data_IF_413890391674
#
_entry.id   IF_413890391674
#
_cell.length_a   1.000
_cell.length_b   1.000
_cell.length_c   1.000
_cell.angle_alpha   90.00
_cell.angle_beta   90.00
_cell.angle_gamma   90.00
#
_symmetry.space_group_name_H-M   'P 1'
#
loop_
_entity.id
_entity.type
_entity.pdbx_description
1 polymer ?
#
# COMPACT_ATOMS: atom_id res chain seq x y z
N UNK A 1 1.62 -0.09 -37.42
CA UNK A 1 1.38 0.02 -35.81
C UNK A 1 0.00 0.18 -36.09
N UNK A 2 -0.74 -0.71 -35.82
CA UNK A 2 -2.15 -0.93 -35.14
C UNK A 2 -2.73 -1.93 -34.70
N UNK A 3 -2.11 -3.29 -35.16
CA UNK A 3 -3.08 -4.77 -35.27
C UNK A 3 -3.71 -5.72 -34.10
N UNK A 4 -2.24 -5.47 -32.77
CA UNK A 4 -2.10 -6.54 -31.74
C UNK A 4 -2.91 -5.07 -30.55
N UNK A 5 -2.79 -4.21 -30.76
CA UNK A 5 -3.86 -3.47 -30.04
C UNK A 5 -5.14 -3.44 -29.98
N UNK A 6 -5.65 -3.15 -31.41
CA UNK A 6 -7.45 -4.16 -31.47
C UNK A 6 -7.50 -4.89 -30.95
N UNK A 7 -6.52 -6.04 -31.34
CA UNK A 7 -7.03 -7.45 -30.39
C UNK A 7 -7.06 -7.41 -29.62
N UNK A 8 -6.52 -7.16 -28.54
CA UNK A 8 -6.11 -7.10 -27.25
C UNK A 8 -7.84 -6.25 -26.49
N UNK A 9 -8.11 -5.20 -27.26
CA UNK A 9 -9.16 -4.39 -26.38
C UNK A 9 -10.35 -5.07 -27.11
N UNK A 10 -10.64 -5.59 -28.07
CA UNK A 10 -11.62 -6.25 -28.89
C UNK A 10 -11.61 -7.75 -27.78
N UNK A 11 -11.15 -8.59 -27.61
CA UNK A 11 -10.54 -9.60 -26.59
C UNK A 11 -11.41 -9.24 -24.92
N UNK A 12 -10.86 -8.53 -24.53
CA UNK A 12 -11.35 -7.50 -23.36
C UNK A 12 -12.67 -7.56 -23.46
N UNK A 13 -12.62 -6.81 -24.41
CA UNK A 13 -14.52 -6.35 -24.31
C UNK A 13 -15.85 -8.17 -24.80
N UNK A 14 -14.80 -8.73 -25.36
CA UNK A 14 -15.81 -10.03 -25.38
C UNK A 14 -15.47 -10.59 -24.45
N UNK A 15 -14.46 -10.48 -23.72
CA UNK A 15 -14.72 -11.18 -22.03
C UNK A 15 -15.76 -10.57 -21.28
N UNK A 16 -15.85 -9.03 -21.31
CA UNK A 16 -16.43 -8.51 -20.71
C UNK A 16 -18.03 -8.70 -20.76
N UNK A 17 -17.95 -8.95 -22.19
CA UNK A 17 -19.62 -9.08 -22.00
C UNK A 17 -19.92 -11.07 -22.66
N UNK A 18 -18.64 -12.14 -22.17
CA UNK A 18 -19.12 -13.10 -21.80
C UNK A 18 -19.21 -13.37 -20.69
N UNK A 19 -18.58 -12.57 -19.91
CA UNK A 19 -19.06 -12.47 -18.27
C UNK A 19 -20.26 -12.15 -17.98
N UNK A 20 -20.63 -10.85 -18.46
CA UNK A 20 -22.30 -10.41 -18.72
C UNK A 20 -23.24 -11.20 -18.94
N UNK A 21 -22.44 -12.07 -19.83
CA UNK A 21 -23.89 -13.20 -20.38
C UNK A 21 -23.77 -14.64 -19.49
N UNK A 22 -23.20 -14.79 -18.70
CA UNK A 22 -22.79 -15.71 -17.27
C UNK A 22 -23.64 -15.06 -16.39
N UNK A 23 -23.56 -13.82 -15.74
CA UNK A 23 -24.09 -13.10 -14.62
C UNK A 23 -25.80 -13.50 -14.94
N UNK A 24 -26.47 -12.81 -16.19
CA UNK A 24 -27.06 -12.58 -16.62
C UNK A 24 -28.41 -14.15 -17.31
N UNK A 25 -27.73 -14.83 -18.06
CA UNK A 25 -28.36 -15.92 -18.79
C UNK A 25 -28.25 -17.44 -18.19
N UNK A 26 -27.48 -17.51 -17.29
CA UNK A 26 -26.89 -18.64 -16.42
C UNK A 26 -27.82 -18.22 -15.22
N UNK A 27 -28.71 -19.48 -14.53
CA UNK A 27 -29.15 -19.34 -13.30
C UNK A 27 -28.39 -19.86 -12.21
N UNK A 28 -28.73 -18.98 -10.85
CA UNK A 28 -27.52 -19.34 -9.48
C UNK A 28 -27.94 -21.06 -9.17
N UNK A 29 -27.25 -21.50 -9.40
CA UNK A 29 -26.99 -23.02 -8.17
C UNK A 29 -27.24 -22.43 -6.74
N UNK A 30 -27.03 -21.19 -5.93
CA UNK A 30 -26.64 -20.89 -5.55
C UNK A 30 -27.79 -20.16 -5.09
N UNK A 31 -28.53 -20.65 -3.10
CA UNK A 31 -29.45 -19.39 -2.90
C UNK A 31 -29.40 -18.58 -2.66
N UNK A 32 -28.25 -18.27 -1.54
CA UNK A 32 -27.92 -17.39 -0.74
C UNK A 32 -26.99 -16.59 -1.63
N UNK A 33 -27.01 -15.88 -2.91
CA UNK A 33 -26.69 -14.49 -3.12
C UNK A 33 -27.30 -13.55 -2.92
N UNK A 34 -26.37 -12.89 -2.70
CA UNK A 34 -27.15 -10.86 -2.66
C UNK A 34 -27.59 -10.29 -4.37
N UNK A 35 -27.85 -9.15 -4.14
CA UNK A 35 -28.77 -8.56 -5.94
C UNK A 35 -27.10 -8.06 -6.12
N UNK A 36 -26.94 -8.43 -7.42
CA UNK A 36 -26.15 -8.34 -8.42
C UNK A 36 -25.32 -6.37 -8.32
N UNK A 37 -26.06 -5.86 -7.96
CA UNK A 37 -26.20 -4.52 -8.38
C UNK A 37 -24.71 -4.08 -7.74
N UNK A 38 -24.40 -5.12 -6.87
CA UNK A 38 -22.63 -4.40 -6.39
C UNK A 38 -21.79 -5.03 -7.22
N UNK A 39 -21.63 -5.80 -7.82
CA UNK A 39 -21.30 -6.61 -8.76
C UNK A 39 -20.92 -6.02 -9.90
N UNK A 40 -22.38 -5.27 -10.42
CA UNK A 40 -22.13 -4.65 -12.02
C UNK A 40 -21.34 -3.49 -11.60
N UNK A 41 -21.89 -2.70 -10.54
CA UNK A 41 -21.08 -1.20 -10.25
C UNK A 41 -19.14 -1.57 -10.14
N UNK A 42 -19.05 -2.71 -9.24
CA UNK A 42 -17.20 -2.90 -9.73
C UNK A 42 -17.31 -3.23 -11.16
N UNK A 43 -18.08 -4.20 -11.82
CA UNK A 43 -17.46 -4.08 -13.38
C UNK A 43 -17.60 -3.13 -14.17
N UNK A 44 -18.12 -2.31 -13.33
CA UNK A 44 -18.49 -0.74 -14.68
C UNK A 44 -17.11 0.16 -14.14
N UNK A 45 -16.54 0.29 -12.91
CA UNK A 45 -15.92 1.17 -12.38
C UNK A 45 -14.47 0.22 -12.82
N UNK A 46 -14.30 -0.99 -12.92
CA UNK A 46 -13.00 -1.62 -13.71
C UNK A 46 -12.85 -0.82 -14.41
N UNK A 47 -14.11 -1.31 -15.64
CA UNK A 47 -13.82 -1.00 -17.14
C UNK A 47 -13.57 0.45 -17.24
N UNK A 48 -14.28 1.57 -16.40
CA UNK A 48 -14.09 2.81 -16.53
C UNK A 48 -12.45 3.30 -16.23
N UNK A 49 -11.61 2.26 -14.92
CA UNK A 49 -10.32 2.80 -15.52
C UNK A 49 -9.74 2.31 -15.77
N UNK A 50 -9.64 1.11 -16.88
CA UNK A 50 -9.01 0.89 -17.28
C UNK A 50 -9.21 1.32 -18.92
N UNK A 51 -10.28 1.89 -19.12
CA UNK A 51 -10.84 3.15 -20.09
C UNK A 51 -10.20 4.31 -20.66
N UNK A 52 -9.84 4.82 -18.93
CA UNK A 52 -9.46 5.83 -18.42
C UNK A 52 -7.63 5.83 -18.69
N UNK A 53 -7.27 4.34 -18.29
CA UNK A 53 -6.12 4.28 -17.87
C UNK A 53 -5.30 4.46 -19.62
N UNK A 54 -6.55 4.14 -20.82
CA UNK A 54 -5.86 3.85 -22.01
C UNK A 54 -6.03 5.36 -22.81
N UNK A 55 -7.00 6.12 -22.08
CA UNK A 55 -6.88 7.43 -22.89
C UNK A 55 -5.96 8.43 -22.26
N UNK A 56 -5.54 8.05 -21.05
CA UNK A 56 -4.08 9.51 -20.02
C UNK A 56 -2.85 8.41 -20.88
N UNK A 57 -2.66 6.80 -20.85
CA UNK A 57 -1.22 6.48 -21.25
C UNK A 57 -1.12 7.10 -22.67
N UNK A 58 -1.90 7.09 -23.36
CA UNK A 58 -1.48 7.72 -24.83
C UNK A 58 -0.85 8.77 -24.86
N UNK A 59 -0.92 9.67 -23.73
CA UNK A 59 -0.03 11.00 -23.66
C UNK A 59 1.68 10.93 -23.27
N UNK A 60 2.41 10.16 -22.46
CA UNK A 60 3.08 9.89 -22.31
C UNK A 60 4.21 8.88 -22.56
N UNK A 61 3.36 7.35 -23.01
CA UNK A 61 3.78 6.31 -23.83
C UNK A 61 2.99 5.68 -24.68
N UNK A 62 3.04 5.37 -26.06
CA UNK A 62 2.26 4.96 -27.08
C UNK A 62 1.94 3.44 -26.73
N UNK A 63 2.20 3.18 -25.67
CA UNK A 63 1.66 1.36 -25.50
C UNK A 63 1.64 0.82 -23.53
N UNK A 64 0.49 1.31 -23.24
CA UNK A 64 0.86 0.08 -22.05
C UNK A 64 0.21 -1.04 -22.39
N UNK A 65 0.54 -2.15 -23.16
CA UNK A 65 0.21 -3.57 -23.27
C UNK A 65 0.20 -4.16 -22.07
N UNK A 66 0.58 -3.93 -20.69
CA UNK A 66 0.37 -4.60 -19.53
C UNK A 66 -0.96 -4.06 -19.35
N UNK A 67 -1.89 -3.05 -18.90
CA UNK A 67 -2.64 -2.43 -19.27
C UNK A 67 -4.39 -3.47 -19.35
N UNK A 68 -3.75 -3.52 -20.47
CA UNK A 68 -4.57 -4.89 -21.26
C UNK A 68 -4.25 -5.86 -20.94
N UNK A 69 -3.16 -6.73 -20.89
CA UNK A 69 -3.20 -7.49 -20.37
C UNK A 69 -3.52 -7.75 -18.92
N UNK A 70 -3.33 -6.74 -17.91
CA UNK A 70 -3.77 -6.77 -16.43
C UNK A 70 -5.32 -6.86 -16.50
N UNK A 71 -6.08 -6.35 -17.70
CA UNK A 71 -7.85 -6.35 -17.42
C UNK A 71 -8.14 -8.00 -18.35
N UNK A 72 -7.18 -8.66 -18.92
CA UNK A 72 -7.64 -9.78 -19.10
C UNK A 72 -7.39 -10.63 -18.52
N UNK A 73 -6.29 -10.60 -17.81
CA UNK A 73 -6.30 -11.59 -16.57
C UNK A 73 -7.93 -11.30 -15.37
N UNK A 74 -7.92 -9.87 -15.27
CA UNK A 74 -9.30 -9.80 -14.25
C UNK A 74 -10.49 -10.27 -14.80
N UNK A 75 -10.56 -10.42 -16.02
CA UNK A 75 -11.72 -10.81 -16.44
C UNK A 75 -11.69 -12.01 -16.40
N UNK A 76 -10.70 -13.24 -16.70
CA UNK A 76 -10.47 -14.52 -16.96
C UNK A 76 -10.89 -14.59 -15.38
N UNK A 77 -9.74 -14.03 -14.54
CA UNK A 77 -10.55 -14.79 -12.87
C UNK A 77 -11.96 -14.13 -12.35
N UNK A 78 -12.52 -12.95 -12.76
CA UNK A 78 -14.19 -12.57 -12.36
C UNK A 78 -14.71 -14.04 -12.79
N UNK A 79 -14.27 -14.55 -14.59
CA UNK A 79 -15.30 -15.37 -15.11
C UNK A 79 -15.70 -17.15 -14.08
N UNK A 80 -14.04 -17.39 -13.94
CA UNK A 80 -13.65 -18.50 -12.95
C UNK A 80 -14.40 -18.67 -11.91
N UNK A 81 -14.08 -16.98 -11.08
CA UNK A 81 -15.04 -16.87 -9.81
C UNK A 81 -16.48 -17.00 -9.98
N UNK A 82 -16.96 -16.45 -11.35
CA UNK A 82 -18.78 -16.60 -11.32
C UNK A 82 -19.36 -17.75 -11.59
N UNK A 83 -18.36 -18.64 -12.36
CA UNK A 83 -18.42 -19.83 -12.69
C UNK A 83 -18.89 -21.03 -12.16
N UNK A 84 -17.38 -20.62 -11.03
CA UNK A 84 -16.86 -22.37 -9.48
C UNK A 84 -17.87 -21.91 -8.83
N UNK A 85 -18.05 -20.80 -8.41
CA UNK A 85 -19.21 -19.95 -6.95
C UNK A 85 -20.57 -20.04 -7.61
N UNK A 86 -21.08 -18.84 -7.72
CA UNK A 86 -23.13 -19.12 -7.72
C UNK A 86 -23.24 -19.83 -8.63
N UNK A 87 -22.88 -20.03 -9.97
CA UNK A 87 -23.61 -20.47 -11.36
C UNK A 87 -23.02 -22.23 -11.01
N UNK A 88 -21.41 -22.70 -10.72
CA UNK A 88 -21.94 -24.21 -10.91
C UNK A 88 -21.72 -24.81 -9.53
N UNK A 89 -21.73 -24.16 -8.41
CA UNK A 89 -21.74 -23.91 -6.93
C UNK A 89 -20.87 -25.14 -6.80
N UNK A 90 -19.92 -25.37 -7.19
CA UNK A 90 -18.76 -26.64 -7.46
C UNK A 90 -17.81 -25.72 -5.65
N UNK A 91 -18.05 -24.48 -5.57
CA UNK A 91 -16.52 -24.12 -4.18
C UNK A 91 -17.85 -24.07 -3.36
N UNK A 92 -16.60 -24.31 -1.91
CA UNK A 92 -17.31 -23.84 -0.64
C UNK A 92 -18.16 -23.01 -0.43
N UNK A 93 -19.41 -22.55 -0.17
CA UNK A 93 -20.23 -21.42 -0.02
C UNK A 93 -19.60 -20.40 0.63
N UNK A 94 -18.70 -20.68 2.13
CA UNK A 94 -18.44 -20.16 2.99
C UNK A 94 -17.10 -19.60 3.02
N UNK A 95 -16.76 -20.28 2.57
CA UNK A 95 -14.98 -20.20 2.21
C UNK A 95 -14.78 -19.25 0.67
N UNK A 96 -15.28 -19.73 -0.53
CA UNK A 96 -15.40 -18.50 -1.38
C UNK A 96 -16.99 -18.29 -1.77
N UNK A 97 -17.24 -16.94 -1.52
CA UNK A 97 -18.46 -16.56 -1.65
C UNK A 97 -18.45 -15.57 -3.01
N UNK A 98 -19.88 -15.42 -3.12
CA UNK A 98 -20.22 -15.43 -4.31
C UNK A 98 -19.53 -14.09 -4.95
N UNK A 99 -19.06 -13.41 -5.76
CA UNK A 99 -18.57 -12.50 -6.44
C UNK A 99 -20.04 -11.23 -5.99
N UNK A 100 -20.79 -11.42 -6.17
CA UNK A 100 -22.38 -10.73 -5.78
C UNK A 100 -22.22 -9.90 -4.39
N UNK A 101 -21.96 -11.46 -3.96
CA UNK A 101 -21.81 -11.17 -1.79
C UNK A 101 -20.63 -10.29 -1.98
N UNK A 102 -19.30 -10.21 -2.16
CA UNK A 102 -18.24 -9.99 -1.74
C UNK A 102 -18.45 -8.12 -2.24
N UNK A 103 -19.09 -7.89 -3.51
CA UNK A 103 -19.55 -6.62 -3.76
C UNK A 103 -20.48 -5.77 -3.39
N UNK A 104 -21.62 -6.59 -2.86
CA UNK A 104 -22.27 -6.09 -2.36
C UNK A 104 -22.41 -5.46 -0.82
N UNK A 105 -21.36 -5.79 -0.33
CA UNK A 105 -20.74 -5.05 1.07
C UNK A 105 -20.00 -3.52 1.01
N UNK A 106 -19.88 -3.49 -0.35
CA UNK A 106 -19.30 -2.19 -0.58
C UNK A 106 -20.05 -1.10 -1.31
N UNK A 107 -21.63 -1.44 -1.10
CA UNK A 107 -22.88 -1.03 -1.02
C UNK A 107 -23.24 -0.73 0.36
N UNK A 108 -23.39 -2.02 0.63
CA UNK A 108 -24.71 -1.63 2.36
C UNK A 108 -23.78 -1.06 3.15
N UNK A 109 -22.13 -2.13 3.40
CA UNK A 109 -21.41 -1.26 4.44
C UNK A 109 -20.49 0.34 3.87
N UNK A 110 -20.60 0.90 2.81
CA UNK A 110 -19.88 1.68 2.50
C UNK A 110 -19.21 2.90 3.48
N UNK A 111 -20.14 3.45 4.03
CA UNK A 111 -19.96 4.47 5.32
C UNK A 111 -18.99 3.67 6.62
N UNK A 112 -18.97 2.39 6.53
CA UNK A 112 -18.37 1.95 7.89
C UNK A 112 -17.05 1.40 6.81
N UNK A 113 -17.09 0.96 5.88
CA UNK A 113 -15.54 0.89 4.88
C UNK A 113 -14.91 2.25 4.90
N UNK A 114 -15.42 3.05 4.37
CA UNK A 114 -15.02 4.30 4.61
C UNK A 114 -14.25 4.92 5.93
N UNK A 115 -15.35 4.60 6.60
CA UNK A 115 -14.55 4.82 8.05
C UNK A 115 -13.52 4.45 8.60
N UNK A 116 -13.66 3.19 8.35
CA UNK A 116 -12.13 2.20 8.70
C UNK A 116 -10.90 3.08 8.14
N UNK A 117 -11.17 2.78 6.39
CA UNK A 117 -10.23 3.34 5.94
C UNK A 117 -9.77 4.55 6.40
N UNK A 118 -10.26 5.80 7.01
CA UNK A 118 -9.88 6.89 7.14
C UNK A 118 -9.19 6.42 8.54
N UNK A 119 -9.89 5.82 9.68
CA UNK A 119 -9.00 5.44 11.03
C UNK A 119 -8.06 4.63 10.71
N UNK A 120 -7.78 4.11 9.67
CA UNK A 120 -6.51 3.47 9.13
C UNK A 120 -5.31 4.46 8.75
N UNK A 121 -5.66 5.60 7.66
CA UNK A 121 -4.62 6.49 7.09
C UNK A 121 -4.49 7.49 8.31
N UNK A 122 -5.36 7.83 9.37
CA UNK A 122 -4.78 8.70 10.32
C UNK A 122 -3.56 8.12 11.49
N UNK A 123 -3.90 6.67 11.36
CA UNK A 123 -3.01 5.95 12.32
C UNK A 123 -1.85 5.75 11.43
N UNK A 124 -1.75 5.63 10.18
CA UNK A 124 -0.93 5.47 9.02
C UNK A 124 0.44 6.54 9.07
N UNK A 125 -0.56 7.61 8.89
CA UNK A 125 0.00 9.30 8.87
C UNK A 125 0.68 9.55 10.36
N UNK A 126 0.30 9.50 10.90
CA UNK A 126 0.75 9.81 12.61
C UNK A 126 2.15 8.91 12.72
N UNK A 127 2.05 7.42 12.49
CA UNK A 127 3.15 6.52 12.73
C UNK A 127 4.48 7.10 11.91
N UNK A 128 3.96 6.76 10.38
CA UNK A 128 5.18 7.24 9.37
C UNK A 128 5.52 8.27 9.65
N UNK A 129 4.70 9.54 9.51
CA UNK A 129 5.34 10.95 9.56
C UNK A 129 6.68 10.74 10.54
N UNK A 130 5.98 10.65 12.13
CA UNK A 130 6.82 10.92 13.38
C UNK A 130 8.06 9.67 12.98
N UNK A 131 7.90 8.54 12.53
CA UNK A 131 8.89 7.49 12.45
C UNK A 131 10.07 8.04 11.50
N UNK A 132 9.62 8.39 10.55
CA UNK A 132 10.49 8.74 9.17
C UNK A 132 11.15 9.99 9.62
N UNK A 133 10.57 11.18 10.63
CA UNK A 133 11.17 12.06 10.73
C UNK A 133 12.19 12.16 11.57
N UNK A 134 12.14 11.25 12.78
CA UNK A 134 13.06 10.86 13.71
C UNK A 134 13.97 9.91 13.04
N UNK A 135 13.71 9.02 12.20
CA UNK A 135 14.60 7.98 11.96
C UNK A 135 15.78 8.83 10.57
N UNK A 136 15.43 9.94 10.23
CA UNK A 136 16.01 10.61 9.07
C UNK A 136 16.69 11.92 9.61
N UNK A 137 16.67 12.18 10.51
CA UNK A 137 17.03 13.75 11.73
C UNK A 137 18.09 12.38 12.97
N UNK A 138 17.79 11.72 13.29
CA UNK A 138 18.89 11.17 13.75
C UNK A 138 20.10 10.13 13.03
N UNK A 139 19.54 9.72 12.19
CA UNK A 139 19.98 9.11 11.39
C UNK A 139 21.43 9.92 10.58
N UNK A 140 20.95 11.11 10.39
CA UNK A 140 22.31 12.11 9.27
C UNK A 140 22.74 12.55 10.49
N UNK A 141 22.69 12.29 12.00
CA UNK A 141 23.33 13.10 12.75
C UNK A 141 23.93 11.61 13.39
N UNK A 142 23.90 10.96 13.63
CA UNK A 142 24.42 9.77 14.05
C UNK A 142 25.80 9.02 12.65
N UNK A 143 25.22 9.11 11.08
CA UNK A 143 26.22 9.05 10.19
C UNK A 143 27.25 9.96 10.08
N UNK A 144 26.79 11.02 9.87
CA UNK A 144 28.11 11.99 10.46
C UNK A 144 29.39 12.10 11.51
N UNK A 145 28.56 11.94 12.59
CA UNK A 145 29.55 12.03 13.94
C UNK A 145 30.15 10.44 13.75
N UNK A 146 31.65 10.15 13.49
CA UNK A 146 32.28 8.67 13.20
C UNK A 146 31.97 7.79 14.88
N UNK A 147 31.93 8.67 15.66
CA UNK A 147 31.65 8.07 17.32
C UNK A 147 30.08 7.20 17.69
N UNK A 148 29.16 8.24 16.92
CA UNK A 148 27.85 7.68 17.13
C UNK A 148 27.65 6.88 16.20
N UNK A 149 28.23 7.36 14.86
CA UNK A 149 27.77 5.88 14.22
C UNK A 149 28.51 4.62 14.33
N UNK A 150 29.84 4.07 14.93
CA UNK A 150 30.59 3.28 15.30
C UNK A 150 29.50 2.81 16.61
N UNK A 151 28.71 3.13 17.28
CA UNK A 151 27.80 2.70 18.21
C UNK A 151 26.21 2.21 18.08
N UNK A 152 25.42 3.58 16.89
CA UNK A 152 24.36 3.20 16.53
C UNK A 152 24.10 2.35 15.47
N UNK A 153 25.38 2.16 14.65
CA UNK A 153 25.37 1.06 13.52
C UNK A 153 25.14 0.04 13.92
N UNK A 154 25.62 -0.74 14.69
CA UNK A 154 25.30 -2.40 14.95
C UNK A 154 23.98 -2.63 15.69
N UNK A 155 23.84 -1.69 16.16
CA UNK A 155 22.28 -1.60 17.13
C UNK A 155 21.03 -1.03 16.01
N UNK A 156 21.71 -0.30 15.18
CA UNK A 156 20.41 -0.11 14.03
C UNK A 156 20.23 -1.24 12.79
N UNK A 157 21.24 -2.17 12.62
CA UNK A 157 21.61 -3.16 12.07
C UNK A 157 20.89 -4.63 12.85
N UNK A 158 20.77 -4.35 14.02
CA UNK A 158 19.82 -5.74 14.76
C UNK A 158 18.42 -5.60 14.75
N UNK A 159 17.99 -4.15 15.21
CA UNK A 159 16.98 -3.72 15.26
C UNK A 159 15.59 -3.25 13.98
N UNK A 160 15.95 -3.22 12.49
CA UNK A 160 15.74 -2.87 11.27
C UNK A 160 15.05 -4.21 10.74
N UNK A 161 15.57 -5.75 10.89
CA UNK A 161 15.24 -6.47 10.17
C UNK A 161 14.19 -6.87 10.89
N UNK A 162 13.86 -6.60 12.33
CA UNK A 162 12.81 -7.52 13.31
C UNK A 162 11.54 -6.16 12.56
N UNK A 163 10.64 -7.05 12.69
CA UNK A 163 9.28 -6.67 12.24
C UNK A 163 8.44 -6.14 13.51
N UNK A 164 8.02 -4.80 13.53
CA UNK A 164 7.87 -4.08 14.55
C UNK A 164 6.39 -4.58 15.13
N UNK A 165 5.52 -5.46 14.38
CA UNK A 165 4.64 -6.34 15.24
C UNK A 165 5.23 -7.03 15.94
N UNK A 166 6.16 -7.75 16.20
CA UNK A 166 6.27 -8.54 17.36
C UNK A 166 6.22 -7.98 18.57
N UNK A 167 6.14 -6.56 18.83
CA UNK A 167 6.22 -5.61 19.95
C UNK A 167 5.38 -5.01 19.84
N UNK A 168 3.89 -5.39 19.07
CA UNK A 168 2.33 -5.36 19.21
C UNK A 168 2.11 -6.04 20.71
N UNK A 169 1.87 -6.82 21.27
CA UNK A 169 1.67 -7.54 22.80
C UNK A 169 2.32 -5.95 24.13
N UNK A 170 3.66 -6.08 23.83
CA UNK A 170 4.34 -5.17 24.89
C UNK A 170 3.60 -3.87 24.49
N UNK A 171 3.43 -3.29 23.81
CA UNK A 171 3.36 -2.07 23.21
C UNK A 171 1.77 -1.49 23.50
N UNK A 172 0.67 -2.88 23.37
CA UNK A 172 -0.53 -2.65 23.68
C UNK A 172 -0.88 -2.86 25.43
N UNK A 173 -0.22 -3.01 26.44
CA UNK A 173 0.47 -3.25 27.83
C UNK A 173 0.76 -1.73 28.08
N UNK A 174 1.90 -1.38 27.72
CA UNK A 174 2.82 0.18 28.15
C UNK A 174 1.61 1.19 27.60
N UNK A 175 1.51 1.57 26.40
CA UNK A 175 0.62 2.38 25.86
C UNK A 175 -0.70 2.48 26.74
N UNK A 176 -1.28 3.92 26.65
CA UNK A 176 -2.24 4.79 27.12
C UNK A 176 -3.69 4.01 26.52
N UNK A 177 -3.52 4.09 25.24
CA UNK A 177 -4.62 3.44 24.37
C UNK A 177 -4.01 2.92 23.07
N UNK A 178 -4.95 1.95 22.86
CA UNK A 178 -4.52 1.26 21.53
C UNK A 178 -4.29 1.79 20.18
N UNK A 179 -4.88 2.82 20.08
CA UNK A 179 -4.55 3.89 18.94
C UNK A 179 -2.78 4.17 19.50
N UNK A 180 -2.67 4.58 20.50
CA UNK A 180 -1.05 5.13 20.48
C UNK A 180 -0.32 3.81 20.67
N UNK A 181 -0.65 2.79 20.62
CA UNK A 181 0.25 1.59 20.69
C UNK A 181 0.44 0.85 18.76
N UNK A 182 -0.80 1.52 18.11
CA UNK A 182 -0.73 0.94 17.23
C UNK A 182 0.60 2.35 15.89
N UNK A 183 0.17 3.29 16.59
CA UNK A 183 1.24 4.47 15.84
C UNK A 183 2.46 3.88 16.26
N UNK A 184 2.90 3.39 18.14
CA UNK A 184 4.33 3.21 18.05
C UNK A 184 4.32 2.05 17.44
N UNK A 185 3.95 0.69 17.12
CA UNK A 185 3.98 -0.28 16.18
C UNK A 185 4.91 0.48 14.45
N UNK A 186 3.81 1.32 14.58
CA UNK A 186 3.91 1.48 12.56
C UNK A 186 5.43 2.54 12.77
N UNK A 187 5.25 3.71 13.78
CA UNK A 187 6.76 4.37 14.31
C UNK A 187 8.20 3.74 14.22
N UNK A 188 7.90 2.42 14.77
CA UNK A 188 9.49 1.36 15.08
C UNK A 188 9.41 1.28 13.49
N UNK A 189 8.55 0.28 13.19
CA UNK A 189 8.79 0.17 12.09
C UNK A 189 9.25 0.68 10.84
N UNK A 190 9.19 1.83 11.07
CA UNK A 190 9.67 2.68 9.33
C UNK A 190 11.04 3.35 10.24
N UNK A 191 11.08 3.81 11.38
CA UNK A 191 12.08 4.30 12.08
C UNK A 191 13.41 3.39 12.10
N UNK A 192 13.16 2.14 12.82
CA UNK A 192 14.85 1.33 12.63
C UNK A 192 15.46 1.33 10.85
N UNK A 193 14.50 1.27 10.28
CA UNK A 193 15.27 0.91 8.69
C UNK A 193 15.40 2.28 8.11
N UNK A 194 14.75 3.35 8.50
CA UNK A 194 15.08 4.85 7.82
C UNK A 194 16.00 5.02 8.25
N UNK A 195 16.47 4.64 10.05
CA UNK A 195 17.43 5.41 10.70
C UNK A 195 19.04 4.74 10.30
N UNK A 196 18.93 3.60 9.70
CA UNK A 196 19.87 2.46 9.52
C UNK A 196 19.93 2.98 7.99
N UNK A 197 19.50 3.14 6.84
CA UNK A 197 19.39 3.61 5.40
C UNK A 197 20.23 4.68 5.72
N UNK A 198 19.74 5.87 6.77
CA UNK A 198 20.41 7.41 6.92
C UNK A 198 21.71 7.02 7.19
N UNK A 199 22.18 6.45 8.22
CA UNK A 199 23.87 6.06 8.58
C UNK A 199 24.24 5.70 7.28
N UNK A 200 23.82 4.76 6.23
CA UNK A 200 24.71 4.32 5.90
C UNK A 200 25.24 5.22 4.25
N UNK A 201 24.07 6.19 4.02
CA UNK A 201 23.60 6.92 2.82
C UNK A 201 24.76 8.26 3.65
N UNK A 202 24.24 8.95 4.30
CA UNK A 202 25.44 9.62 5.15
C UNK A 202 26.94 9.35 5.38
N UNK A 203 27.21 8.30 5.73
CA UNK A 203 28.08 7.36 5.79
C UNK A 203 29.23 6.81 4.44
N UNK A 204 28.72 7.72 3.31
CA UNK A 204 28.60 6.85 2.02
C UNK A 204 29.21 8.14 0.95
N UNK A 205 28.87 9.45 1.82
CA UNK A 205 29.39 10.54 1.26
C UNK A 205 30.70 10.58 0.45
N UNK A 206 30.93 10.71 -1.06
CA UNK A 206 32.13 10.54 -1.84
C UNK A 206 32.95 11.84 -1.48
N UNK A 207 34.43 11.21 -0.93
CA UNK A 207 35.15 12.05 0.04
C UNK A 207 35.62 13.22 -0.58
N UNK A 208 35.32 13.37 -2.15
CA UNK A 208 35.72 15.29 -2.81
C UNK A 208 34.23 15.63 -2.41
N UNK A 209 33.07 15.95 -1.60
CA UNK A 209 32.59 16.49 -1.18
C UNK A 209 32.92 16.80 0.63
N UNK A 210 33.50 16.04 1.31
CA UNK A 210 34.01 16.16 2.07
C UNK A 210 34.66 16.72 2.44
N UNK A 211 36.46 16.87 2.01
CA UNK A 211 37.39 17.45 1.32
C UNK A 211 37.05 18.67 0.97
N UNK A 212 36.09 19.15 -0.28
CA UNK A 212 35.73 20.31 -0.58
C UNK A 212 35.41 21.05 0.81
N UNK A 213 34.50 20.75 1.12
CA UNK A 213 33.89 21.59 2.44
C UNK A 213 35.10 21.79 3.37
N UNK A 214 35.94 20.76 3.94
CA UNK A 214 37.23 20.97 4.96
C UNK A 214 37.95 22.16 4.47
N UNK A 215 38.35 22.34 2.86
CA UNK A 215 39.25 23.32 2.61
C UNK A 215 38.35 24.49 2.49
N UNK A 216 37.09 24.61 2.90
CA UNK A 216 36.44 25.90 2.88
C UNK A 216 36.33 25.99 4.23
N UNK A 217 36.44 25.51 5.63
CA UNK A 217 36.50 25.70 6.96
C UNK A 217 35.12 25.45 6.92
N UNK A 218 34.30 24.61 6.72
CA UNK A 218 32.47 24.79 7.04
C UNK A 218 32.26 24.22 8.89
N UNK A 219 31.66 24.66 9.30
CA UNK A 219 31.24 24.11 10.80
C UNK A 219 30.22 22.61 10.18
N UNK A 220 30.37 22.11 11.25
CA UNK A 220 29.34 20.93 11.58
C UNK A 220 27.66 21.08 11.29
N UNK A 221 27.18 22.31 12.12
CA UNK A 221 25.93 22.41 11.50
C UNK A 221 25.35 22.45 10.10
N UNK A 222 26.12 23.98 9.73
CA UNK A 222 26.22 24.07 8.31
C UNK A 222 26.37 23.11 7.50
N UNK A 223 27.51 21.91 7.59
CA UNK A 223 27.79 20.79 6.77
C UNK A 223 26.72 20.10 6.81
N UNK A 224 25.31 19.81 7.83
CA UNK A 224 24.48 18.99 8.11
C UNK A 224 23.74 19.70 7.40
N UNK A 225 23.02 21.37 7.63
CA UNK A 225 22.28 21.88 7.25
C UNK A 225 22.26 22.22 5.40
N UNK A 226 23.69 22.55 5.09
CA UNK A 226 23.52 23.21 3.86
C UNK A 226 24.16 22.56 2.52
N UNK A 227 25.00 21.04 2.94
CA UNK A 227 25.29 20.02 2.12
C UNK A 227 24.64 19.08 2.21
N UNK A 228 24.50 18.61 3.48
CA UNK A 228 24.33 17.02 3.53
C UNK A 228 22.56 16.82 3.49
N UNK A 229 22.06 17.14 4.12
CA UNK A 229 20.54 18.03 3.69
C UNK A 229 20.60 18.08 2.34
N UNK A 230 20.40 18.76 1.84
CA UNK A 230 20.15 19.32 -0.28
C UNK A 230 21.20 17.96 -0.26
N UNK A 231 21.79 17.18 0.06
CA UNK A 231 22.32 15.80 -1.02
C UNK A 231 21.54 15.11 -1.08
N UNK A 232 21.13 14.48 0.23
CA UNK A 232 19.98 13.33 0.56
C UNK A 232 18.59 13.50 0.05
N UNK A 233 18.16 14.78 -0.19
CA UNK A 233 17.01 14.78 0.11
C UNK A 233 16.34 14.48 -1.10
N UNK A 234 16.93 14.17 -2.72
CA UNK A 234 16.42 13.06 -3.28
C UNK A 234 16.28 12.09 -3.02
N UNK A 235 16.98 11.23 -2.24
CA UNK A 235 17.49 10.46 -2.06
C UNK A 235 16.40 9.93 -0.66
N UNK A 236 16.14 10.28 -0.24
CA UNK A 236 15.00 10.07 0.86
C UNK A 236 13.87 10.10 0.10
N UNK A 237 13.88 10.87 -1.29
CA UNK A 237 12.60 11.25 -1.49
C UNK A 237 11.84 10.02 -2.66
N UNK A 238 13.14 9.60 -3.10
CA UNK A 238 12.84 7.94 -3.60
C UNK A 238 12.58 6.96 -2.91
N UNK A 239 13.13 6.97 -1.50
CA UNK A 239 12.60 5.90 -0.13
C UNK A 239 10.83 5.81 0.13
N UNK A 240 10.62 7.13 0.16
CA UNK A 240 9.31 7.39 0.38
C UNK A 240 8.36 5.97 0.55
N UNK A 241 8.25 5.79 -1.28
CA UNK A 241 7.18 4.91 -1.48
C UNK A 241 7.49 3.21 -1.05
N UNK A 242 8.75 2.82 -0.94
CA UNK A 242 9.19 1.91 -0.02
C UNK A 242 8.76 2.25 1.52
N UNK A 243 8.95 2.51 1.87
CA UNK A 243 9.07 3.01 3.48
C UNK A 243 7.17 3.01 3.74
N UNK A 244 6.47 3.56 2.80
CA UNK A 244 5.14 3.92 2.81
C UNK A 244 4.49 2.76 2.92
N UNK A 245 4.95 1.64 1.91
CA UNK A 245 3.92 0.73 1.80
C UNK A 245 4.25 -0.21 3.05
N UNK A 246 6.22 -0.39 3.58
CA UNK A 246 6.28 -1.17 4.75
C UNK A 246 5.27 -0.82 5.76
N UNK A 247 5.56 0.02 6.07
CA UNK A 247 4.67 0.68 7.14
C UNK A 247 3.15 0.71 7.14
N UNK A 248 2.73 1.06 6.13
CA UNK A 248 0.90 0.10 5.69
C UNK A 248 0.99 -1.27 6.38
N UNK A 249 2.09 -2.12 6.06
CA UNK A 249 1.94 -3.59 6.47
C UNK A 249 1.98 -3.97 7.74
N UNK A 250 2.55 -2.72 8.90
CA UNK A 250 2.83 -2.83 9.93
C UNK A 250 1.43 -2.91 10.37
N UNK A 251 0.86 -1.68 10.24
CA UNK A 251 -0.19 -0.56 10.09
C UNK A 251 -1.50 -1.93 10.58
N UNK A 252 -1.46 -2.83 9.61
CA UNK A 252 -2.72 -3.60 9.19
C UNK A 252 -1.97 -4.74 9.86
N UNK A 253 -0.85 -5.39 10.41
CA UNK A 253 -1.02 -6.07 11.33
C UNK A 253 -1.50 -6.03 13.04
N UNK A 254 -0.57 -4.51 13.10
CA UNK A 254 -1.60 -3.73 14.62
C UNK A 254 -2.56 -3.10 14.86
N UNK A 255 -3.25 -2.71 13.26
CA UNK A 255 -5.11 -2.75 13.86
C UNK A 255 -5.45 -4.30 14.16
N UNK A 256 -5.39 -5.26 13.61
CA UNK A 256 -5.58 -6.94 13.77
C UNK A 256 -5.60 -7.74 14.85
N UNK A 257 -4.88 -7.08 16.27
CA UNK A 257 -4.78 -7.34 17.59
C UNK A 257 -5.41 -6.21 18.85
N UNK A 258 -6.70 -6.17 18.53
CA UNK A 258 -7.38 -5.22 19.41
C UNK A 258 -8.00 -4.08 18.93
N UNK A 259 -7.66 -3.48 18.02
CA UNK A 259 -8.22 -2.06 17.31
C UNK A 259 -9.94 -2.25 17.35
N UNK A 260 -10.56 -1.01 17.43
CA UNK A 260 -12.06 -0.62 17.29
C UNK A 260 -12.20 -0.42 15.87
N UNK A 261 -11.32 0.11 14.91
CA UNK A 261 -11.65 0.52 13.64
C UNK A 261 -10.76 0.61 13.29
N UNK A 262 -10.61 0.45 11.87
CA UNK A 262 -9.34 0.00 10.94
C UNK A 262 -9.96 -0.55 10.06
N UNK A 263 -9.13 -0.73 8.48
CA UNK A 263 -9.07 -2.01 8.16
C UNK A 263 -8.79 -3.33 8.22
N UNK A 264 -7.84 -3.42 8.82
CA UNK A 264 -7.19 -4.41 10.01
C UNK A 264 -8.15 -5.31 11.15
N UNK A 265 -8.68 -3.88 11.48
CA UNK A 265 -9.56 -4.64 12.81
C UNK A 265 -10.96 -5.37 11.42
N UNK A 266 -11.54 -4.37 10.44
CA UNK A 266 -12.71 -4.60 9.83
C UNK A 266 -12.29 -6.79 9.53
N UNK A 267 -10.89 -6.93 8.69
CA UNK A 267 -10.23 -8.23 8.30
C UNK A 267 -10.68 -9.13 9.90
N UNK A 268 -9.87 -8.74 10.79
CA UNK A 268 -9.73 -9.20 12.48
C UNK A 268 -11.36 -10.08 12.43
N UNK A 269 -12.01 -8.79 12.24
CA UNK A 269 -13.31 -9.32 13.10
C UNK A 269 -14.41 -9.94 12.40
N UNK A 270 -14.22 -9.79 11.09
CA UNK A 270 -14.64 -10.26 9.94
C UNK A 270 -14.55 -12.18 10.19
N UNK A 271 -13.27 -11.98 10.47
CA UNK A 271 -12.65 -13.74 10.45
C UNK A 271 -12.92 -14.41 11.79
N UNK A 272 -13.45 -13.85 12.85
CA UNK A 272 -13.96 -14.00 13.92
C UNK A 272 -15.26 -14.50 13.49
N UNK A 273 -15.85 -14.09 12.99
CA UNK A 273 -17.65 -14.79 12.73
C UNK A 273 -17.82 -15.55 11.61
N UNK A 274 -16.19 -15.78 10.58
CA UNK A 274 -16.28 -16.43 9.65
C UNK A 274 -17.33 -15.80 8.46
N UNK A 275 -17.56 -14.28 8.46
CA UNK A 275 -17.89 -13.76 7.47
C UNK A 275 -16.88 -12.98 6.44
N UNK A 276 -16.50 -14.48 5.34
CA UNK A 276 -15.52 -14.56 3.92
C UNK A 276 -15.94 -13.11 2.99
N UNK A 277 -17.41 -12.73 2.83
CA UNK A 277 -17.40 -11.56 1.76
C UNK A 277 -17.01 -10.30 2.96
N UNK A 278 -17.25 -10.39 3.60
CA UNK A 278 -16.71 -9.09 4.12
C UNK A 278 -15.20 -9.49 4.82
N UNK A 279 -14.61 -10.24 4.71
CA UNK A 279 -12.74 -10.89 4.76
C UNK A 279 -12.05 -10.15 3.13
N UNK A 280 -12.88 -10.96 2.19
CA UNK A 280 -12.85 -10.07 0.76
C UNK A 280 -13.01 -8.51 0.52
N UNK A 281 -14.01 -7.98 1.06
CA UNK A 281 -14.81 -7.14 0.90
C UNK A 281 -12.81 -6.55 1.39
N UNK A 282 -12.57 -6.34 2.31
CA UNK A 282 -11.56 -5.86 3.61
C UNK A 282 -10.17 -5.84 2.86
N UNK A 283 -9.62 -7.02 1.74
CA UNK A 283 -8.62 -7.18 1.22
C UNK A 283 -8.56 -6.57 0.00
N UNK A 284 -9.83 -6.10 -0.73
CA UNK A 284 -10.21 -5.40 -1.86
C UNK A 284 -9.48 -4.13 -1.08
N UNK A 285 -10.43 -3.46 -0.21
CA UNK A 285 -10.27 -2.44 0.68
C UNK A 285 -8.70 -1.55 0.55
N UNK A 286 -8.03 -2.62 1.14
CA UNK A 286 -7.19 -2.39 1.50
C UNK A 286 -5.98 -2.13 0.48
N UNK A 287 -6.20 -3.31 -1.00
CA UNK A 287 -5.59 -3.13 -2.01
C UNK A 287 -5.61 -1.58 -2.61
N UNK A 288 -7.35 -1.01 -2.75
CA UNK A 288 -7.14 0.37 -3.17
C UNK A 288 -6.67 1.03 -2.64
N UNK A 289 -6.76 1.20 -1.40
CA UNK A 289 -5.97 2.00 -0.45
C UNK A 289 -4.80 2.11 -0.87
N UNK A 290 -3.74 1.07 -0.56
CA UNK A 290 -2.30 0.69 -1.22
C UNK A 290 -1.98 1.18 -2.11
N UNK A 291 -2.89 0.93 -2.99
CA UNK A 291 -2.62 2.35 -4.25
C UNK A 291 -2.99 3.10 -4.83
N UNK A 292 -3.97 3.83 -3.81
CA UNK A 292 -4.04 5.24 -3.83
C UNK A 292 -2.80 5.95 -3.05
N UNK A 293 -2.02 5.61 -2.02
CA UNK A 293 -1.03 5.84 -1.36
C UNK A 293 -0.07 5.59 -2.20
N UNK A 294 0.47 4.52 -2.99
CA UNK A 294 1.61 5.07 -3.86
C UNK A 294 1.25 5.80 -5.13
N UNK A 295 0.11 5.50 -5.29
CA UNK A 295 -0.02 7.13 -6.93
C UNK A 295 0.33 7.80 -6.16
N UNK A 296 -0.09 8.49 -4.83
CA UNK A 296 -0.01 9.58 -4.18
C UNK A 296 1.44 10.45 -3.66
N UNK A 297 2.83 8.79 -3.39
CA UNK A 297 3.96 9.25 -2.87
C UNK A 297 4.76 9.29 -4.35
N UNK A 298 4.01 8.58 -5.33
CA UNK A 298 4.85 8.72 -6.70
C UNK A 298 4.18 10.02 -7.45
N UNK A 299 3.46 10.89 -7.29
CA UNK A 299 3.21 12.11 -7.52
C UNK A 299 3.88 13.00 -6.78
N UNK A 300 3.76 12.84 -6.01
CA UNK A 300 5.12 14.00 -4.93
C UNK A 300 6.44 13.43 -4.80
N UNK A 301 6.60 12.15 -5.46
CA UNK A 301 7.82 12.20 -6.12
C UNK A 301 8.51 12.90 -6.94
N UNK A 302 7.47 12.55 -8.17
CA UNK A 302 8.00 13.53 -9.42
C UNK A 302 8.03 15.04 -9.00
N UNK A 303 7.29 15.61 -8.15
CA UNK A 303 7.18 17.21 -7.77
C UNK A 303 7.91 17.90 -7.43
N UNK A 304 8.85 17.12 -6.56
CA UNK A 304 9.94 17.25 -5.67
C UNK A 304 11.21 17.15 -6.51
N UNK A 305 11.05 16.06 -7.19
CA UNK A 305 12.42 15.65 -8.13
C UNK A 305 12.45 16.13 -9.60
N UNK A 306 11.89 17.19 -9.94
CA UNK A 306 12.48 17.53 -11.27
C UNK A 306 13.48 18.91 -11.17
N UNK A 307 14.58 18.07 -10.86
CA UNK A 307 15.65 19.04 -11.14
C UNK A 307 17.01 18.34 -11.00
N UNK A 308 17.04 16.85 -11.54
CA UNK A 308 17.77 16.18 -11.80
C UNK A 308 17.19 15.18 -12.81
#
# INVERSE_FOLDING_TARGET
MPRKIKTHLVISHVLLLALLGIIFLMPNTRTNVAPVTGEIIAICCIEFLYLLALVLGRRKDPMPEGSSDIILIVWVIFIAWELVGPKLGIAHNVLIPSPENVFNVFVEYSGELAMNVVSSLELLLSGYILGTVLGVILGIICGWIPRLRAIFYPIANVFAPIPSVVFTPFLVIIMPTYRWAAIMVILIGVFWPQFLSMILRVGSLPAAIVDNTRVLMVNTTTMIMKVIIPYIIPDILKGLRVSLTTGFLMLMYAESFGAKSGIGYWISNANVFANYANIYAGIITCGMTVTVLNYFSGWLQKRFTTWH
#
